data_IF_395365101292
#
_entry.id   IF_395365101292
#
_cell.length_a   1.000
_cell.length_b   1.000
_cell.length_c   1.000
_cell.angle_alpha   90.00
_cell.angle_beta   90.00
_cell.angle_gamma   90.00
#
_symmetry.space_group_name_H-M   'P 1'
#
loop_
_entity.id
_entity.type
_entity.pdbx_description
1 polymer ?
#
# COMPACT_ATOMS: atom_id res chain seq x y z
N UNK A 1 -27.26 -12.85 23.33
CA UNK A 1 -25.84 -14.02 23.56
C UNK A 1 -26.36 -14.97 23.69
N UNK A 2 -25.26 -16.02 22.93
CA UNK A 2 -23.57 -15.77 22.90
C UNK A 2 -23.10 -17.24 22.39
N UNK A 3 -22.80 -17.26 21.07
CA UNK A 3 -21.91 -18.22 20.74
C UNK A 3 -22.07 -19.76 20.35
N UNK A 4 -21.94 -20.24 19.55
CA UNK A 4 -20.15 -20.43 19.15
C UNK A 4 -20.37 -21.78 18.04
N UNK A 5 -19.28 -21.81 17.52
CA UNK A 5 -18.79 -22.58 16.41
C UNK A 5 -20.09 -23.00 15.23
N UNK A 6 -19.72 -23.32 13.54
CA UNK A 6 -19.56 -23.98 12.77
C UNK A 6 -18.37 -24.43 12.42
N UNK A 7 -17.43 -25.46 12.44
CA UNK A 7 -16.31 -25.56 11.70
C UNK A 7 -16.86 -26.02 10.05
N UNK A 8 -15.90 -25.56 9.39
CA UNK A 8 -16.10 -26.19 8.24
C UNK A 8 -14.63 -26.80 7.69
N UNK A 9 -14.45 -27.90 7.65
CA UNK A 9 -13.52 -28.79 7.07
C UNK A 9 -12.77 -28.57 5.80
N UNK A 10 -11.43 -28.52 5.86
CA UNK A 10 -10.78 -29.24 4.62
C UNK A 10 -11.05 -29.45 3.25
N UNK A 11 -10.55 -28.32 2.65
CA UNK A 11 -10.54 -29.10 0.41
C UNK A 11 -9.49 -28.64 -0.10
N UNK A 12 -8.60 -29.28 -0.30
CA UNK A 12 -7.17 -29.49 -0.91
C UNK A 12 -7.02 -28.86 -1.93
N UNK A 13 -5.81 -28.64 -2.38
CA UNK A 13 -5.20 -27.92 -3.73
C UNK A 13 -5.57 -26.70 -4.41
N UNK A 14 -5.04 -25.89 -4.30
CA UNK A 14 -4.19 -24.62 -5.11
C UNK A 14 -3.13 -24.15 -4.86
N UNK A 15 -1.99 -24.80 -5.55
CA UNK A 15 -0.81 -23.87 -6.51
C UNK A 15 -0.27 -22.71 -5.21
N UNK A 16 0.79 -22.88 -5.43
CA UNK A 16 2.08 -21.99 -4.98
C UNK A 16 2.75 -21.82 -3.44
N UNK A 17 3.43 -21.95 -2.66
CA UNK A 17 3.56 -21.63 -1.24
C UNK A 17 3.41 -20.46 -0.91
N UNK A 18 2.94 -19.90 0.17
CA UNK A 18 2.05 -18.82 0.47
C UNK A 18 3.79 -18.24 0.80
N UNK A 19 3.75 -16.63 0.16
CA UNK A 19 4.86 -15.87 0.92
C UNK A 19 4.23 -15.59 2.74
N UNK A 20 5.03 -15.53 3.36
CA UNK A 20 4.01 -16.04 4.97
C UNK A 20 3.34 -15.09 5.37
N UNK A 21 2.33 -15.50 6.36
CA UNK A 21 1.41 -14.13 6.49
C UNK A 21 1.75 -12.90 7.23
N UNK A 22 3.01 -12.55 7.09
CA UNK A 22 3.78 -11.35 6.89
C UNK A 22 3.96 -10.50 6.01
N UNK A 23 3.79 -10.99 4.73
CA UNK A 23 4.04 -10.70 3.50
C UNK A 23 2.56 -10.01 2.60
N UNK A 24 1.45 -10.10 2.68
CA UNK A 24 0.24 -9.70 2.39
C UNK A 24 -0.08 -8.43 3.50
N UNK A 25 -0.80 -7.39 2.96
CA UNK A 25 -1.05 -6.25 3.45
C UNK A 25 -2.93 -6.34 3.09
N UNK A 26 -3.77 -6.53 4.18
CA UNK A 26 -4.69 -5.82 3.24
C UNK A 26 -4.57 -4.39 2.82
N UNK A 27 -6.02 -4.30 2.69
CA UNK A 27 -6.66 -2.37 2.74
C UNK A 27 -5.87 -1.48 3.64
N UNK A 28 -6.83 -2.00 4.84
CA UNK A 28 -6.62 -1.12 5.89
C UNK A 28 -4.94 -1.00 6.36
N UNK A 29 -3.69 -2.32 6.58
CA UNK A 29 -2.56 -2.13 6.66
C UNK A 29 -1.88 -1.30 5.38
N UNK A 30 -2.11 -1.05 4.59
CA UNK A 30 -1.79 -0.09 3.36
C UNK A 30 -1.67 1.07 3.79
N UNK A 31 -2.99 1.14 4.00
CA UNK A 31 -3.14 2.61 4.19
C UNK A 31 -2.62 3.19 5.31
N UNK A 32 -2.49 2.46 6.39
CA UNK A 32 -1.69 3.07 7.22
C UNK A 32 -0.13 2.74 7.28
N UNK A 33 0.11 2.04 6.40
CA UNK A 33 1.56 2.02 5.85
C UNK A 33 2.15 3.27 4.99
N UNK A 34 0.63 3.61 4.63
CA UNK A 34 1.24 5.33 3.67
C UNK A 34 0.39 6.37 4.44
N UNK A 35 0.00 5.96 5.24
CA UNK A 35 -0.68 7.21 6.45
C UNK A 35 -1.93 7.83 4.93
N UNK A 36 -2.74 6.99 4.34
CA UNK A 36 -3.75 7.59 3.74
C UNK A 36 -5.00 7.24 4.18
N UNK A 37 -5.90 7.66 3.56
CA UNK A 37 -7.21 7.03 3.85
C UNK A 37 -7.65 5.53 3.26
N UNK A 38 -8.30 4.63 3.42
CA UNK A 38 -8.25 3.50 2.75
C UNK A 38 -9.07 4.03 1.45
N UNK A 39 -10.32 4.43 1.32
CA UNK A 39 -11.00 4.87 0.05
C UNK A 39 -9.70 5.39 -1.38
N UNK A 40 -8.66 5.78 -0.95
CA UNK A 40 -7.69 6.45 -1.40
C UNK A 40 -6.98 5.24 -2.19
N UNK A 41 -7.03 4.48 -1.46
CA UNK A 41 -6.06 3.18 -1.71
C UNK A 41 -6.66 2.00 -2.80
N UNK A 42 -8.61 2.37 -2.78
CA UNK A 42 -9.08 1.15 -3.32
C UNK A 42 -9.23 2.51 -4.70
N UNK A 43 -9.74 3.60 -4.64
CA UNK A 43 -10.17 4.35 -5.44
C UNK A 43 -9.22 4.70 -6.58
N UNK A 44 -7.93 5.07 -5.62
CA UNK A 44 -6.91 5.72 -6.88
C UNK A 44 -5.64 4.49 -6.79
N UNK A 45 -5.05 4.00 -6.08
CA UNK A 45 -4.20 2.84 -5.87
C UNK A 45 -4.55 1.31 -6.92
N UNK A 46 -5.63 1.02 -6.32
CA UNK A 46 -5.84 -0.06 -7.01
C UNK A 46 -6.47 0.33 -8.56
N UNK A 47 -7.08 0.99 -8.47
CA UNK A 47 -7.66 1.39 -10.60
C UNK A 47 -7.28 1.48 -10.85
N UNK A 48 -5.86 2.66 -10.94
CA UNK A 48 -4.48 2.71 -11.83
C UNK A 48 -3.93 1.40 -12.04
N UNK A 49 -3.74 0.65 -11.05
CA UNK A 49 -2.81 -0.93 -11.11
C UNK A 49 -1.52 -0.32 -10.88
N UNK A 50 -1.46 0.58 -9.95
CA UNK A 50 -0.02 1.13 -9.03
C UNK A 50 0.77 0.23 -8.49
N UNK A 51 -0.35 -0.30 -7.59
CA UNK A 51 -0.05 -1.43 -6.89
C UNK A 51 -0.62 -2.93 -7.06
N UNK A 52 -0.04 -3.62 -8.36
CA UNK A 52 -0.06 -4.82 -8.71
C UNK A 52 1.21 -5.98 -7.85
N UNK A 53 0.76 -6.91 -7.60
CA UNK A 53 -0.35 -8.13 -7.88
C UNK A 53 -1.08 -7.31 -6.98
N UNK A 54 -2.73 -7.77 -7.05
CA UNK A 54 -3.55 -7.71 -6.28
C UNK A 54 -4.10 -9.17 -6.12
N UNK A 55 -4.12 -9.29 -5.03
CA UNK A 55 -4.79 -10.85 -4.34
C UNK A 55 -5.90 -10.75 -4.11
N UNK A 56 -6.48 -11.55 -4.44
CA UNK A 56 -8.29 -11.93 -4.15
C UNK A 56 -8.51 -12.98 -3.08
N UNK A 57 -8.48 -12.94 -2.01
CA UNK A 57 -8.95 -13.90 -0.85
C UNK A 57 -9.86 -14.22 -0.06
N UNK A 58 -11.30 -14.81 -0.42
CA UNK A 58 -12.77 -14.61 0.22
C UNK A 58 -13.52 -13.37 -0.37
N UNK A 59 -13.03 -12.57 -1.23
CA UNK A 59 -13.71 -11.47 -1.60
C UNK A 59 -13.15 -10.23 -1.05
N UNK A 60 -11.81 -10.32 -0.37
CA UNK A 60 -11.19 -9.39 -0.16
C UNK A 60 -10.01 -9.29 -0.81
N UNK A 61 -9.38 -8.23 -0.59
CA UNK A 61 -7.98 -8.01 -1.55
C UNK A 61 -6.77 -7.55 -0.73
N UNK A 62 -6.12 -8.06 -0.75
CA UNK A 62 -4.79 -8.16 -0.51
C UNK A 62 -3.19 -7.52 -1.70
N UNK A 63 -2.14 -6.75 -0.90
CA UNK A 63 -1.42 -6.62 -1.87
C UNK A 63 -0.22 -6.64 -1.06
N UNK A 64 0.80 -7.25 -1.71
CA UNK A 64 2.36 -8.00 -1.30
C UNK A 64 3.06 -6.31 -0.63
N UNK A 65 3.45 -6.53 0.50
CA UNK A 65 4.14 -5.84 1.32
C UNK A 65 5.52 -5.18 0.52
N UNK A 66 6.13 -5.82 0.10
CA UNK A 66 6.88 -5.46 -0.87
C UNK A 66 7.00 -4.46 -2.02
N UNK A 67 5.39 -4.56 -2.44
CA UNK A 67 4.98 -3.39 -3.44
C UNK A 67 4.51 -2.33 -2.57
N UNK A 68 4.20 -2.42 -2.15
CA UNK A 68 3.65 -1.42 -0.82
C UNK A 68 4.60 -0.32 -0.34
N UNK A 69 5.69 -1.13 -0.15
CA UNK A 69 6.91 -0.57 0.48
C UNK A 69 7.89 0.21 -0.69
N UNK A 70 7.87 -0.57 -2.16
CA UNK A 70 8.65 -0.15 -3.24
C UNK A 70 7.47 1.45 -3.67
N UNK A 71 6.35 1.30 -3.28
CA UNK A 71 5.38 2.38 -3.37
C UNK A 71 5.90 3.34 -2.75
N UNK A 72 6.01 3.11 -1.64
CA UNK A 72 6.45 4.51 -0.40
C UNK A 72 7.92 4.49 -0.60
N UNK A 73 8.98 4.11 -0.95
CA UNK A 73 9.91 5.00 -1.22
C UNK A 73 9.86 5.18 -2.36
N UNK A 74 9.42 5.40 -3.51
CA UNK A 74 8.89 6.12 -4.61
C UNK A 74 8.65 7.62 -4.84
N UNK A 75 7.35 7.19 -3.60
CA UNK A 75 6.82 8.20 -3.39
C UNK A 75 7.81 9.38 -2.25
N UNK A 76 8.13 8.87 -1.56
CA UNK A 76 8.74 9.85 -0.63
C UNK A 76 10.44 10.17 -1.46
N UNK A 77 11.30 9.39 -2.64
CA UNK A 77 12.26 10.24 -3.23
C UNK A 77 11.34 11.65 -4.44
N UNK A 78 10.18 11.36 -5.04
CA UNK A 78 9.35 12.14 -5.92
C UNK A 78 9.12 13.72 -4.80
N UNK A 79 8.91 13.19 -3.86
CA UNK A 79 8.71 14.18 -2.83
C UNK A 79 9.68 14.92 -2.34
N UNK A 80 10.85 14.42 -2.02
CA UNK A 80 12.47 15.04 -1.86
C UNK A 80 12.58 15.75 -2.57
N UNK A 81 12.79 15.60 -4.06
CA UNK A 81 12.84 16.24 -5.13
C UNK A 81 12.18 16.81 -5.53
N UNK A 82 11.05 17.09 -5.58
CA UNK A 82 9.91 18.43 -5.75
C UNK A 82 10.23 19.39 -4.33
N UNK A 83 10.69 18.89 -3.09
CA UNK A 83 10.86 19.82 -2.05
C UNK A 83 12.27 20.58 -2.09
N UNK A 84 13.25 19.97 -2.91
CA UNK A 84 14.46 20.44 -3.40
C UNK A 84 14.37 21.46 -4.65
N UNK A 85 13.84 21.14 -5.40
CA UNK A 85 13.39 22.35 -6.89
C UNK A 85 12.69 23.37 -6.00
N UNK A 86 11.50 23.16 -5.11
CA UNK A 86 10.83 24.39 -4.68
C UNK A 86 12.27 25.49 -3.63
N UNK A 87 12.48 25.37 -3.24
CA UNK A 87 13.91 25.35 -2.09
C UNK A 87 14.71 26.21 -3.09
N UNK A 88 15.03 25.71 -4.10
CA UNK A 88 15.66 26.26 -5.72
C UNK A 88 15.48 27.06 -5.79
N UNK A 89 14.31 26.86 -6.01
CA UNK A 89 13.27 28.01 -7.06
C UNK A 89 13.25 29.26 -5.74
N UNK A 90 12.82 28.81 -4.62
CA UNK A 90 12.54 30.26 -3.45
C UNK A 90 14.37 30.79 -3.58
N UNK A 91 15.07 30.25 -2.88
CA UNK A 91 16.27 30.82 -3.64
C UNK A 91 16.66 31.38 -4.56
N UNK A 92 16.56 31.15 -5.63
CA UNK A 92 16.83 32.05 -6.96
C UNK A 92 15.97 33.09 -6.97
N UNK A 93 14.42 33.27 -6.61
CA UNK A 93 13.59 34.21 -6.07
C UNK A 93 14.16 35.26 -5.32
N UNK A 94 15.28 35.10 -4.95
CA UNK A 94 15.67 36.15 -3.46
C UNK A 94 14.68 35.89 -1.96
N UNK A 95 14.07 35.38 -2.21
CA UNK A 95 13.21 35.08 -0.87
C UNK A 95 13.74 34.28 0.52
N UNK A 96 15.03 33.79 0.24
CA UNK A 96 16.26 33.94 1.47
C UNK A 96 17.26 34.53 0.81
N UNK A 97 17.95 35.37 1.16
CA UNK A 97 19.08 35.93 1.76
C UNK A 97 19.32 35.14 2.96
N UNK A 98 20.70 34.05 2.21
CA UNK A 98 21.46 33.24 2.90
C UNK A 98 22.53 34.36 3.86
#
# INVERSE_FOLDING_TARGET
MGERCMSFDSCGCCSHLPPGKRDLLSVAEVAQLLNVSPSYVVHRLMRTYVLRPILRVHGRRYVLRVTAEAYLRKRRRLARRALRELACIQQKAGAYKC
#
